data_IF_578797589799
#
_entry.id   IF_578797589799
#
_cell.length_a   1.000
_cell.length_b   1.000
_cell.length_c   1.000
_cell.angle_alpha   90.00
_cell.angle_beta   90.00
_cell.angle_gamma   90.00
#
_symmetry.space_group_name_H-M   'P 1'
#
loop_
_entity.id
_entity.type
_entity.pdbx_description
1 polymer ?
#
# COMPACT_ATOMS: atom_id res chain seq x y z
N UNK A 1 -4.55 35.77 -69.99
CA UNK A 1 -5.91 35.16 -68.62
C UNK A 1 -5.72 34.03 -68.53
N UNK A 2 -4.86 33.34 -67.59
CA UNK A 2 -4.53 32.10 -66.92
C UNK A 2 -4.34 31.96 -65.64
N UNK A 3 -4.39 32.94 -64.94
CA UNK A 3 -4.25 32.90 -63.49
C UNK A 3 -5.30 33.19 -62.76
N UNK A 4 -6.37 32.43 -63.13
CA UNK A 4 -7.81 32.95 -62.36
C UNK A 4 -8.11 31.60 -61.61
N UNK A 5 -7.24 30.62 -62.14
CA UNK A 5 -7.36 29.26 -60.74
C UNK A 5 -6.48 29.17 -59.68
N UNK A 6 -5.55 30.34 -59.40
CA UNK A 6 -4.63 30.21 -57.85
C UNK A 6 -5.63 31.23 -56.76
N UNK A 7 -7.07 30.95 -57.06
CA UNK A 7 -7.55 31.37 -56.15
C UNK A 7 -8.78 30.67 -55.39
N UNK A 8 -8.75 29.31 -55.49
CA UNK A 8 -9.30 27.97 -54.70
C UNK A 8 -8.52 27.84 -53.83
N UNK A 9 -9.18 28.16 -52.11
CA UNK A 9 -8.82 26.80 -50.63
C UNK A 9 -7.68 27.53 -50.41
N UNK A 10 -8.29 29.08 -49.49
CA UNK A 10 -7.26 28.84 -48.22
C UNK A 10 -8.06 28.09 -47.28
N UNK A 11 -7.76 26.92 -46.81
CA UNK A 11 -8.18 26.39 -45.76
C UNK A 11 -7.94 27.07 -44.63
N UNK A 12 -9.15 27.81 -44.04
CA UNK A 12 -8.87 28.06 -42.85
C UNK A 12 -8.74 26.59 -41.79
N UNK A 13 -7.48 25.78 -41.27
CA UNK A 13 -7.45 24.75 -40.23
C UNK A 13 -7.20 26.19 -38.82
N UNK A 14 -8.85 26.02 -38.41
CA UNK A 14 -8.69 26.67 -37.09
C UNK A 14 -8.19 25.53 -36.28
N UNK A 15 -7.25 25.30 -35.87
CA UNK A 15 -6.65 24.23 -34.65
C UNK A 15 -7.28 24.96 -33.62
N UNK A 16 -8.32 24.58 -33.40
CA UNK A 16 -9.32 24.91 -32.22
C UNK A 16 -8.60 24.32 -31.06
N UNK A 17 -8.15 24.78 -29.86
CA UNK A 17 -7.51 24.20 -29.02
C UNK A 17 -8.73 24.00 -28.32
N UNK A 18 -9.04 22.17 -28.35
CA UNK A 18 -9.55 21.34 -27.83
C UNK A 18 -8.99 21.07 -26.05
N UNK A 19 -9.66 22.33 -24.98
CA UNK A 19 -9.31 22.02 -23.74
C UNK A 19 -9.90 20.69 -23.32
N UNK A 20 -8.95 20.07 -22.85
CA UNK A 20 -8.30 18.95 -22.23
C UNK A 20 -9.37 18.60 -20.75
N UNK A 21 -10.07 17.70 -20.89
CA UNK A 21 -11.65 17.42 -19.64
C UNK A 21 -10.38 17.05 -18.48
N UNK A 22 -10.42 17.38 -17.34
CA UNK A 22 -10.21 16.88 -16.23
C UNK A 22 -10.90 16.60 -15.34
N UNK A 23 -10.56 15.08 -15.00
CA UNK A 23 -11.58 14.58 -13.51
C UNK A 23 -10.60 14.43 -12.23
N UNK A 24 -11.67 14.25 -11.31
CA UNK A 24 -10.93 14.03 -10.21
C UNK A 24 -11.69 12.60 -9.29
N UNK A 25 -11.19 12.60 -8.36
CA UNK A 25 -11.23 11.00 -7.63
C UNK A 25 -10.28 11.19 -5.89
N UNK A 26 -10.96 10.87 -5.24
CA UNK A 26 -10.72 10.09 -3.91
C UNK A 26 -9.89 8.82 -4.35
N UNK A 27 -8.76 8.68 -4.41
CA UNK A 27 -8.61 7.36 -5.37
C UNK A 27 -7.96 6.31 -3.72
N UNK A 28 -7.86 7.29 -2.22
CA UNK A 28 -7.44 6.29 -0.96
C UNK A 28 -9.33 5.72 -0.70
N UNK A 29 -9.53 6.40 -0.57
CA UNK A 29 -11.51 6.01 -0.26
C UNK A 29 -11.75 5.00 -1.55
N UNK A 30 -12.01 5.15 -2.88
CA UNK A 30 -12.00 3.98 -3.92
C UNK A 30 -11.24 2.68 -3.52
N UNK A 31 -10.15 2.90 -3.24
CA UNK A 31 -9.23 1.74 -2.84
C UNK A 31 -9.92 1.22 -1.44
N UNK A 32 -9.86 2.07 -0.30
CA UNK A 32 -10.24 1.59 0.82
C UNK A 32 -11.88 0.99 0.58
N UNK A 33 -12.51 1.22 -0.34
CA UNK A 33 -13.94 0.65 -0.38
C UNK A 33 -14.04 -0.62 -0.88
N UNK A 34 -12.80 -1.31 -1.70
CA UNK A 34 -13.03 -2.63 -2.39
C UNK A 34 -13.53 -3.58 -1.13
N UNK A 35 -13.99 -4.76 -1.53
CA UNK A 35 -13.70 -6.19 -0.85
C UNK A 35 -12.55 -6.69 -0.28
N UNK A 36 -11.53 -6.53 -1.43
CA UNK A 36 -10.58 -6.95 -1.41
C UNK A 36 -9.42 -6.51 -0.93
N UNK A 37 -9.65 -5.53 -0.23
CA UNK A 37 -8.86 -4.12 1.09
C UNK A 37 -8.78 -4.76 2.08
N UNK A 38 -10.30 -4.69 2.62
CA UNK A 38 -10.62 -5.64 3.57
C UNK A 38 -10.32 -6.73 4.24
N UNK A 39 -9.86 -7.41 3.00
CA UNK A 39 -9.55 -9.29 2.63
C UNK A 39 -8.08 -9.08 2.89
N UNK A 40 -7.45 -7.82 2.52
CA UNK A 40 -5.82 -7.36 2.89
C UNK A 40 -5.73 -7.04 4.19
N UNK A 41 -6.84 -6.43 4.87
CA UNK A 41 -6.37 -5.85 6.07
C UNK A 41 -6.60 -7.40 7.14
N UNK A 42 -7.73 -7.93 7.01
CA UNK A 42 -7.99 -9.14 7.77
C UNK A 42 -6.30 -10.25 7.69
N UNK A 43 -6.05 -10.12 6.35
CA UNK A 43 -4.87 -11.09 5.94
C UNK A 43 -3.53 -10.58 6.86
N UNK A 44 -3.45 -9.23 6.84
CA UNK A 44 -2.30 -8.47 7.32
C UNK A 44 -2.45 -8.59 9.33
N UNK A 45 -3.17 -8.12 9.47
CA UNK A 45 -3.65 -8.26 10.93
C UNK A 45 -3.11 -9.81 11.47
N UNK A 46 -4.02 -10.74 10.58
CA UNK A 46 -3.63 -12.21 11.18
C UNK A 46 -2.18 -12.47 11.36
N UNK A 47 -1.19 -11.94 10.15
CA UNK A 47 0.37 -11.88 9.95
C UNK A 47 1.04 -11.35 10.87
N UNK A 48 0.79 -10.29 10.91
CA UNK A 48 1.26 -9.53 12.43
C UNK A 48 0.69 -10.20 13.48
N UNK A 49 -0.49 -10.54 14.17
CA UNK A 49 -0.55 -11.64 15.09
C UNK A 49 0.36 -12.79 15.30
N UNK A 50 0.91 -13.25 13.94
CA UNK A 50 1.21 -14.75 14.19
C UNK A 50 3.13 -13.99 14.71
N UNK A 51 3.31 -13.32 13.86
CA UNK A 51 4.74 -13.02 14.18
C UNK A 51 5.16 -12.35 15.72
N UNK A 52 3.56 -11.41 16.11
CA UNK A 52 3.78 -11.54 17.65
C UNK A 52 3.68 -12.42 18.81
N UNK A 53 3.00 -13.67 17.92
CA UNK A 53 2.83 -14.94 19.22
C UNK A 53 4.60 -15.82 19.04
N UNK A 54 5.40 -16.00 18.37
CA UNK A 54 6.61 -16.54 17.75
C UNK A 54 7.54 -15.54 18.51
N UNK A 55 7.64 -14.22 18.33
CA UNK A 55 8.14 -13.36 19.16
C UNK A 55 7.68 -13.64 20.92
N UNK A 56 6.59 -13.79 21.06
CA UNK A 56 6.47 -14.45 22.67
C UNK A 56 6.47 -15.41 23.13
N UNK A 57 6.84 -16.02 22.23
CA UNK A 57 7.76 -18.03 22.32
C UNK A 57 9.30 -17.75 23.19
N UNK A 58 9.52 -16.61 21.91
CA UNK A 58 11.32 -16.38 21.87
C UNK A 58 11.67 -15.58 23.38
N UNK A 59 10.85 -14.54 23.63
CA UNK A 59 10.85 -13.78 25.41
C UNK A 59 10.70 -15.01 26.51
N UNK A 60 9.36 -15.84 26.29
CA UNK A 60 9.29 -17.13 27.06
C UNK A 60 10.60 -17.81 26.97
N UNK A 61 10.84 -18.22 26.38
CA UNK A 61 12.20 -19.06 26.56
C UNK A 61 13.41 -18.16 26.93
N UNK A 62 13.62 -17.13 26.90
CA UNK A 62 14.67 -16.18 27.31
C UNK A 62 14.67 -16.22 29.10
N UNK A 63 13.39 -16.12 29.58
CA UNK A 63 12.99 -15.69 31.20
C UNK A 63 12.93 -16.98 31.48
N UNK A 64 12.29 -18.14 30.56
CA UNK A 64 12.54 -19.63 31.46
C UNK A 64 14.69 -19.78 31.38
N UNK A 65 15.04 -19.50 30.61
CA UNK A 65 16.97 -19.64 30.69
C UNK A 65 17.27 -18.77 31.53
N UNK A 66 16.57 -17.56 31.85
CA UNK A 66 17.20 -16.75 32.93
C UNK A 66 17.18 -17.47 34.39
N UNK A 67 15.63 -18.09 34.49
CA UNK A 67 15.22 -18.32 35.99
C UNK A 67 16.24 -19.71 36.18
N UNK A 68 16.38 -20.32 35.11
CA UNK A 68 17.39 -21.43 35.15
C UNK A 68 18.32 -21.06 35.98
N UNK A 69 19.10 -20.13 35.02
CA UNK A 69 20.42 -19.67 35.11
C UNK A 69 20.70 -19.19 36.89
N UNK A 70 19.58 -18.43 37.47
CA UNK A 70 19.82 -18.05 38.46
C UNK A 70 19.60 -18.99 39.50
N UNK A 71 19.12 -20.49 39.60
CA UNK A 71 18.61 -21.03 40.20
C UNK A 71 19.55 -22.17 40.29
N UNK A 72 20.48 -22.22 39.54
CA UNK A 72 21.56 -23.51 39.11
C UNK A 72 23.21 -23.19 39.09
N UNK A 73 23.08 -21.42 39.48
CA UNK A 73 24.00 -20.56 39.26
C UNK A 73 25.22 -20.42 40.06
N UNK A 74 24.80 -21.12 41.26
CA UNK A 74 25.58 -21.22 42.37
C UNK A 74 26.46 -22.62 42.57
N UNK A 75 25.92 -23.90 42.08
CA UNK A 75 26.73 -25.34 41.65
C UNK A 75 27.13 -24.90 40.09
N UNK A 76 27.34 -24.18 39.55
CA UNK A 76 28.09 -24.41 38.25
C UNK A 76 29.53 -23.71 38.65
N UNK A 77 30.33 -24.48 38.05
CA UNK A 77 31.41 -23.85 37.63
C UNK A 77 31.87 -23.17 36.81
N UNK A 78 33.06 -22.08 36.79
CA UNK A 78 33.15 -20.94 35.78
C UNK A 78 32.74 -20.98 34.67
N UNK A 79 33.11 -21.77 33.84
CA UNK A 79 33.37 -22.30 32.59
C UNK A 79 31.90 -22.48 31.95
N UNK A 80 30.80 -23.31 32.95
CA UNK A 80 29.88 -23.77 32.78
C UNK A 80 29.05 -22.34 32.97
N UNK A 81 29.28 -21.48 34.16
CA UNK A 81 28.46 -19.89 33.53
C UNK A 81 28.77 -18.98 32.85
N UNK A 82 29.95 -18.81 31.95
CA UNK A 82 30.33 -18.41 31.03
C UNK A 82 29.62 -18.35 29.76
N UNK A 83 29.42 -20.00 29.47
CA UNK A 83 28.46 -20.55 28.44
C UNK A 83 27.22 -20.16 28.34
N UNK A 84 26.44 -20.10 29.71
CA UNK A 84 25.04 -19.85 29.80
C UNK A 84 24.82 -18.27 29.56
N UNK A 85 25.54 -17.71 29.93
CA UNK A 85 25.93 -15.93 29.92
C UNK A 85 25.88 -15.67 28.53
N UNK A 86 26.78 -16.44 27.76
CA UNK A 86 26.72 -16.12 26.52
C UNK A 86 25.78 -16.78 25.57
N UNK A 87 25.03 -17.45 26.23
CA UNK A 87 23.72 -18.03 24.98
C UNK A 87 22.52 -16.88 25.69
N UNK A 88 22.40 -16.76 26.51
CA UNK A 88 21.21 -15.86 27.30
C UNK A 88 21.63 -14.21 26.28
N UNK A 89 22.70 -13.47 26.37
CA UNK A 89 23.32 -13.30 25.37
C UNK A 89 22.64 -13.03 23.86
N UNK A 90 22.76 -14.04 23.40
CA UNK A 90 22.61 -14.42 22.29
C UNK A 90 20.76 -14.83 21.88
N UNK A 91 20.17 -15.15 23.00
CA UNK A 91 19.05 -15.10 23.11
C UNK A 91 18.22 -13.63 23.30
N UNK A 92 18.91 -13.16 23.87
CA UNK A 92 18.82 -11.60 23.83
C UNK A 92 18.69 -10.71 22.46
N UNK A 93 19.77 -10.92 21.94
CA UNK A 93 20.08 -10.39 20.74
C UNK A 93 18.92 -11.12 19.84
N UNK A 94 18.88 -12.27 19.23
CA UNK A 94 17.76 -12.41 18.49
C UNK A 94 16.54 -11.91 18.77
N UNK A 95 15.94 -11.90 20.12
CA UNK A 95 14.83 -11.05 20.42
C UNK A 95 14.86 -9.83 19.93
N UNK A 96 15.55 -9.26 20.24
CA UNK A 96 15.92 -7.35 19.69
C UNK A 96 15.96 -7.58 17.46
N UNK A 97 16.89 -8.87 17.28
CA UNK A 97 16.57 -8.61 15.66
C UNK A 97 15.41 -9.13 14.75
N UNK A 98 14.08 -10.01 16.11
CA UNK A 98 13.36 -10.47 15.97
C UNK A 98 12.20 -8.98 15.44
N UNK A 99 12.40 -8.45 16.50
CA UNK A 99 11.26 -7.02 16.45
C UNK A 99 11.58 -6.37 15.43
N UNK A 100 12.67 -6.07 15.06
CA UNK A 100 13.10 -5.52 13.66
C UNK A 100 12.60 -5.70 12.75
N UNK A 101 13.12 -7.56 12.24
CA UNK A 101 12.47 -7.86 11.04
C UNK A 101 10.54 -7.67 11.34
N UNK A 102 10.28 -8.55 12.30
CA UNK A 102 8.88 -8.05 11.92
C UNK A 102 8.18 -7.00 11.55
N UNK A 103 8.74 -6.16 11.53
CA UNK A 103 8.24 -4.44 11.52
C UNK A 103 8.73 -4.38 9.70
N UNK A 104 9.67 -4.62 9.15
CA UNK A 104 10.06 -5.33 8.05
C UNK A 104 9.02 -5.50 7.30
N UNK A 105 8.76 -7.19 8.15
CA UNK A 105 7.91 -8.14 7.37
C UNK A 105 6.63 -7.85 7.16
N UNK A 106 6.37 -7.17 8.54
CA UNK A 106 4.36 -6.21 7.89
C UNK A 106 4.59 -5.18 7.06
N UNK A 107 5.39 -4.99 6.45
CA UNK A 107 5.72 -3.49 5.84
C UNK A 107 5.63 -4.19 4.45
N UNK A 108 6.42 -5.14 4.14
CA UNK A 108 6.28 -5.73 2.62
C UNK A 108 5.47 -6.19 2.41
N UNK A 109 4.76 -7.30 3.52
CA UNK A 109 3.54 -7.77 3.31
C UNK A 109 2.23 -7.11 3.00
N UNK A 110 2.11 -5.97 3.84
CA UNK A 110 1.43 -4.74 2.99
C UNK A 110 1.31 -4.63 1.51
N UNK A 111 2.34 -4.03 1.37
CA UNK A 111 3.24 -3.89 0.08
C UNK A 111 2.22 -4.43 -0.98
N UNK A 112 2.84 -6.35 -0.83
CA UNK A 112 2.15 -6.94 -1.66
C UNK A 112 0.75 -7.30 -1.42
N UNK A 113 -0.11 -7.04 -0.51
CA UNK A 113 -1.44 -7.28 -0.30
C UNK A 113 -2.24 -5.67 -1.26
N UNK A 114 -1.42 -5.01 -1.29
CA UNK A 114 -2.30 -3.40 -1.55
C UNK A 114 -1.83 -3.35 -3.27
N UNK A 115 -0.87 -3.83 -3.86
CA UNK A 115 -0.07 -3.74 -5.29
C UNK A 115 -1.58 -4.17 -5.65
N UNK A 116 -2.02 -5.55 -5.99
CA UNK A 116 -2.83 -5.28 -7.05
C UNK A 116 -3.98 -4.89 -6.92
N UNK A 117 -4.78 -4.58 -5.59
CA UNK A 117 -5.52 -3.91 -5.24
C UNK A 117 -5.54 -2.42 -6.25
N UNK A 118 -4.37 -1.70 -5.92
CA UNK A 118 -4.07 -0.34 -6.72
C UNK A 118 -4.11 -0.51 -7.87
N UNK A 119 -3.36 -1.67 -8.75
CA UNK A 119 -3.86 -1.66 -10.50
C UNK A 119 -5.04 -1.83 -10.48
N UNK A 120 -5.92 -2.99 -10.08
CA UNK A 120 -7.38 -2.97 -10.30
C UNK A 120 -8.35 -1.27 -10.21
N UNK A 121 -7.91 -0.89 -8.98
CA UNK A 121 -8.41 0.37 -9.09
C UNK A 121 -8.21 1.44 -10.23
N UNK A 122 -7.09 1.41 -11.02
CA UNK A 122 -5.99 1.95 -11.66
C UNK A 122 -6.43 2.03 -13.03
N UNK A 123 -6.86 0.50 -13.24
CA UNK A 123 -7.31 -0.24 -14.04
C UNK A 123 -8.77 0.40 -14.44
N UNK A 124 -9.33 0.20 -13.80
CA UNK A 124 -10.89 1.12 -13.77
C UNK A 124 -11.37 2.64 -13.82
N UNK A 125 -10.45 3.01 -12.97
CA UNK A 125 -9.89 4.84 -13.88
C UNK A 125 -9.75 4.72 -15.11
N UNK A 126 -8.34 4.33 -15.48
CA UNK A 126 -8.46 4.38 -17.06
C UNK A 126 -9.02 3.57 -18.10
N UNK A 127 -10.17 3.19 -17.77
CA UNK A 127 -11.06 2.87 -18.29
C UNK A 127 -12.42 3.75 -18.48
N UNK A 128 -13.12 4.23 -17.52
CA UNK A 128 -14.11 5.33 -17.10
C UNK A 128 -12.79 6.54 -18.09
N UNK A 129 -11.55 6.80 -17.77
CA UNK A 129 -10.86 7.88 -18.23
C UNK A 129 -11.22 7.61 -19.72
N UNK A 130 -11.76 6.77 -20.67
CA UNK A 130 -11.64 6.17 -21.87
C UNK A 130 -12.84 6.43 -22.18
N UNK A 131 -13.71 5.86 -21.59
CA UNK A 131 -14.95 5.84 -21.59
C UNK A 131 -15.75 7.36 -21.76
N UNK A 132 -15.49 8.57 -20.74
CA UNK A 132 -15.69 9.48 -20.51
C UNK A 132 -15.16 10.90 -21.48
N UNK A 133 -13.96 10.48 -21.97
CA UNK A 133 -13.21 11.60 -22.49
C UNK A 133 -12.02 12.41 -22.23
N UNK A 134 -12.16 12.16 -20.68
CA UNK A 134 -10.83 12.39 -19.67
C UNK A 134 -9.58 12.22 -20.27
N UNK A 135 -8.65 13.53 -20.07
CA UNK A 135 -7.15 13.22 -19.97
C UNK A 135 -6.57 13.08 -19.06
N UNK A 136 -6.94 13.40 -17.47
CA UNK A 136 -6.51 13.64 -17.10
C UNK A 136 -7.42 13.19 -15.66
N UNK A 137 -7.15 12.20 -14.21
CA UNK A 137 -7.56 12.15 -13.05
C UNK A 137 -6.81 12.29 -11.96
N UNK A 138 -7.06 13.25 -11.95
CA UNK A 138 -6.76 13.99 -10.47
C UNK A 138 -6.20 13.30 -8.96
N UNK A 139 -5.95 12.65 -8.06
CA UNK A 139 -6.23 12.42 -7.11
C UNK A 139 -6.29 13.30 -5.37
N UNK A 140 -7.39 13.30 -5.58
CA UNK A 140 -8.23 14.38 -4.17
C UNK A 140 -8.12 14.20 -2.81
N UNK A 141 -7.59 12.99 -2.32
CA UNK A 141 -6.96 12.16 -1.25
C UNK A 141 -6.22 12.93 -0.46
N UNK A 142 -5.70 14.35 -0.70
CA UNK A 142 -5.51 14.99 -0.26
C UNK A 142 -5.73 16.66 -0.39
N UNK A 143 -7.04 17.12 -0.79
CA UNK A 143 -7.34 17.88 -1.47
C UNK A 143 -7.05 18.88 -2.58
N UNK A 144 -6.64 17.89 -3.38
CA UNK A 144 -5.37 18.68 -4.90
C UNK A 144 -6.11 19.60 -5.66
N UNK A 145 -8.00 19.29 -5.44
CA UNK A 145 -8.91 20.02 -5.88
C UNK A 145 -10.02 21.06 -4.84
N UNK A 146 -9.65 22.09 -5.17
CA UNK A 146 -9.82 22.96 -4.15
C UNK A 146 -11.33 22.89 -4.52
N UNK A 147 -12.40 23.52 -6.11
CA UNK A 147 -13.32 22.97 -6.56
C UNK A 147 -13.19 22.31 -7.96
N UNK A 148 -14.13 21.87 -7.66
CA UNK A 148 -14.50 21.44 -9.70
C UNK A 148 -16.14 20.97 -9.68
N UNK A 149 -16.67 20.51 -11.00
CA UNK A 149 -17.99 20.01 -10.87
C UNK A 149 -18.08 18.79 -10.61
N UNK A 150 -19.15 18.56 -9.71
CA UNK A 150 -19.22 17.08 -9.26
C UNK A 150 -19.20 16.13 -10.08
N UNK A 151 -19.71 16.36 -11.63
CA UNK A 151 -19.69 15.63 -12.73
C UNK A 151 -18.46 14.81 -13.44
N UNK A 152 -17.52 15.85 -12.48
CA UNK A 152 -15.90 14.98 -13.19
C UNK A 152 -15.82 14.25 -11.86
N UNK A 153 -16.32 13.87 -10.67
CA UNK A 153 -15.73 13.07 -9.86
C UNK A 153 -16.15 11.83 -10.39
N UNK A 154 -15.26 10.67 -10.47
CA UNK A 154 -14.96 9.62 -10.54
C UNK A 154 -15.29 8.58 -9.85
N UNK A 155 -15.84 8.79 -8.28
CA UNK A 155 -15.55 7.82 -7.38
C UNK A 155 -16.85 7.12 -7.11
N UNK A 156 -18.11 7.65 -7.79
CA UNK A 156 -19.39 6.87 -8.05
C UNK A 156 -18.81 5.83 -9.31
N UNK A 157 -18.84 6.13 -10.00
CA UNK A 157 -18.89 5.88 -11.42
C UNK A 157 -17.45 4.37 -11.32
N UNK A 158 -16.66 4.79 -10.62
CA UNK A 158 -15.37 4.05 -9.95
C UNK A 158 -16.36 2.71 -9.27
N UNK A 159 -16.81 2.86 -8.04
CA UNK A 159 -17.44 2.13 -7.11
C UNK A 159 -18.59 1.47 -8.06
N UNK A 160 -19.58 1.82 -9.00
CA UNK A 160 -20.17 0.98 -9.08
C UNK A 160 -19.75 0.28 -10.69
N UNK A 161 -18.93 0.23 -11.28
CA UNK A 161 -17.69 -0.69 -12.24
C UNK A 161 -17.10 -1.67 -11.12
N UNK A 162 -16.81 -1.59 -9.66
CA UNK A 162 -16.11 -2.33 -9.12
C UNK A 162 -17.63 -3.24 -8.14
N UNK A 163 -18.33 -3.12 -8.18
CA UNK A 163 -19.60 -3.67 -7.69
C UNK A 163 -19.55 -3.22 -6.03
N UNK A 164 -19.17 -1.95 -6.04
CA UNK A 164 -19.25 -1.47 -4.54
C UNK A 164 -20.68 -0.43 -4.07
N UNK A 165 -21.19 -1.11 -3.26
CA UNK A 165 -22.90 -0.08 -3.30
C UNK A 165 -22.07 0.91 -2.12
#
# INVERSE_FOLDING_TARGET
MKYLYSLMTLCLITIGASAQKTAYINFQQLVAAMPESKKAGDSLQKYADQLNADGQVMVAEYTKSLVEFDSLAKTMTDPQKEIRVTALKQQQANIQEYKYKMEEKVAIREQELLTPIVAKAKDVLKALLKEKGYALVLDNSRDAVVVANEADDLLPLAKAKLGIK
#
